data_IF_746546506835
#
_entry.id   IF_746546506835
#
_cell.length_a   1.000
_cell.length_b   1.000
_cell.length_c   1.000
_cell.angle_alpha   90.00
_cell.angle_beta   90.00
_cell.angle_gamma   90.00
#
_symmetry.space_group_name_H-M   'P 1'
#
loop_
_entity.id
_entity.type
_entity.pdbx_description
1 polymer ?
#
# COMPACT_ATOMS: atom_id res chain seq x y z
N UNK A 1 2.90 -10.61 18.57
CA UNK A 1 2.28 -12.14 17.35
C UNK A 1 0.80 -11.26 16.56
N UNK A 2 0.14 -11.07 15.66
CA UNK A 2 -1.07 -10.86 14.94
C UNK A 2 -2.12 -11.60 15.41
N UNK A 3 -2.41 -11.09 16.31
CA UNK A 3 -4.10 -11.72 16.96
C UNK A 3 -5.28 -12.30 15.98
N UNK A 4 -5.54 -13.63 16.53
CA UNK A 4 -6.88 -14.66 15.28
C UNK A 4 -7.87 -13.13 15.34
N UNK A 5 -8.04 -12.02 16.00
CA UNK A 5 -9.18 -11.21 15.58
C UNK A 5 -8.79 -10.22 14.82
N UNK A 6 -7.48 -9.87 14.47
CA UNK A 6 -6.63 -8.93 13.34
C UNK A 6 -6.63 -9.94 12.32
N UNK A 7 -6.49 -11.27 11.93
CA UNK A 7 -6.32 -11.36 11.08
C UNK A 7 -7.62 -11.63 10.17
N UNK A 8 -8.62 -12.05 11.09
CA UNK A 8 -10.29 -12.11 10.59
C UNK A 8 -10.39 -10.72 10.15
N UNK A 9 -10.21 -9.37 11.00
CA UNK A 9 -10.93 -7.70 9.88
C UNK A 9 -9.93 -7.91 8.99
N UNK A 10 -8.69 -8.22 8.72
CA UNK A 10 -8.30 -7.83 7.26
C UNK A 10 -8.63 -8.77 6.74
N UNK A 11 -8.88 -9.90 6.83
CA UNK A 11 -9.65 -10.91 5.81
C UNK A 11 -10.64 -10.82 5.49
N UNK A 12 -11.73 -10.19 6.06
CA UNK A 12 -12.99 -9.39 5.68
C UNK A 12 -13.07 -8.52 4.96
N UNK A 13 -11.82 -7.29 5.24
CA UNK A 13 -11.62 -5.91 4.09
C UNK A 13 -11.34 -6.64 2.72
N UNK A 14 -10.12 -7.68 3.20
CA UNK A 14 -9.95 -8.60 1.37
C UNK A 14 -10.61 -8.86 0.91
N UNK A 15 -11.69 -9.67 1.71
CA UNK A 15 -12.79 -9.93 0.51
C UNK A 15 -13.69 -9.22 0.23
N UNK A 16 -13.98 -8.09 0.42
CA UNK A 16 -14.72 -7.03 0.23
C UNK A 16 -14.09 -6.39 -0.50
N UNK A 17 -12.99 -6.38 -0.46
CA UNK A 17 -11.83 -5.57 -1.49
C UNK A 17 -11.91 -6.28 -3.19
N UNK A 18 -11.79 -7.83 -2.92
CA UNK A 18 -12.35 -8.97 -3.90
C UNK A 18 -13.37 -8.92 -4.61
N UNK A 19 -14.55 -8.93 -4.41
CA UNK A 19 -15.13 -8.78 -4.51
C UNK A 19 -16.48 -9.97 -5.08
N UNK A 20 -16.77 -10.47 -6.31
CA UNK A 20 -17.14 -12.09 -6.08
C UNK A 20 -16.04 -12.98 -7.05
N UNK A 21 -15.96 -13.54 -6.36
CA UNK A 21 -14.86 -14.62 -6.84
C UNK A 21 -15.14 -15.40 -7.73
N UNK A 22 -14.90 -14.74 -9.04
CA UNK A 22 -15.10 -15.17 -10.85
C UNK A 22 -14.00 -16.23 -11.13
N UNK A 23 -13.93 -17.59 -10.84
CA UNK A 23 -12.99 -18.34 -11.43
C UNK A 23 -13.08 -18.67 -13.09
N UNK A 24 -11.91 -18.78 -13.34
CA UNK A 24 -11.95 -18.69 -15.27
C UNK A 24 -11.01 -20.27 -15.33
N UNK A 25 -11.51 -21.07 -16.31
CA UNK A 25 -10.84 -22.31 -16.98
C UNK A 25 -9.81 -21.98 -17.49
N UNK A 26 -8.56 -22.12 -16.92
CA UNK A 26 -7.47 -22.89 -18.23
C UNK A 26 -6.98 -23.53 -18.95
N UNK A 27 -7.46 -23.81 -19.79
CA UNK A 27 -6.88 -25.14 -20.71
C UNK A 27 -5.61 -25.54 -20.78
N UNK A 28 -4.58 -24.76 -20.33
CA UNK A 28 -3.17 -25.45 -20.56
C UNK A 28 -2.63 -25.83 -19.42
N UNK A 29 -3.74 -25.62 -18.42
CA UNK A 29 -3.16 -26.08 -16.88
C UNK A 29 -4.53 -27.42 -16.49
N UNK A 30 -4.89 -26.95 -17.07
CA UNK A 30 -6.52 -27.91 -16.76
C UNK A 30 -7.38 -27.58 -15.82
N UNK A 31 -7.19 -26.32 -15.07
CA UNK A 31 -7.62 -26.54 -13.90
C UNK A 31 -8.41 -24.80 -13.79
N UNK A 32 -9.37 -24.92 -13.11
CA UNK A 32 -9.93 -23.33 -12.51
C UNK A 32 -9.22 -22.84 -11.80
N UNK A 33 -8.92 -21.33 -12.35
CA UNK A 33 -7.81 -20.38 -11.79
C UNK A 33 -8.78 -19.27 -11.24
N UNK A 34 -8.44 -18.61 -10.00
CA UNK A 34 -9.09 -17.42 -9.95
C UNK A 34 -7.35 -16.77 -8.88
N UNK A 35 -7.13 -15.31 -9.16
CA UNK A 35 -6.23 -14.38 -9.18
C UNK A 35 -6.75 -12.72 -9.19
N UNK A 36 -6.19 -11.75 -8.29
CA UNK A 36 -6.71 -10.90 -8.40
C UNK A 36 -5.91 -9.68 -8.39
N UNK A 37 -6.35 -8.81 -9.10
CA UNK A 37 -4.89 -7.85 -9.06
C UNK A 37 -4.35 -7.01 -7.85
N UNK A 38 -5.00 -6.82 -7.10
CA UNK A 38 -4.84 -6.13 -5.21
C UNK A 38 -4.03 -7.59 -4.46
N UNK A 39 -4.15 -8.68 -4.73
CA UNK A 39 -3.48 -9.56 -3.75
C UNK A 39 -2.74 -10.48 -4.57
N UNK A 40 -1.54 -10.66 -4.35
CA UNK A 40 -1.02 -11.65 -5.18
C UNK A 40 -1.24 -13.54 -4.76
N UNK A 41 -2.41 -13.78 -4.82
CA UNK A 41 -2.91 -14.87 -4.49
C UNK A 41 -3.56 -15.19 -5.47
N UNK A 42 -3.19 -16.52 -6.20
CA UNK A 42 -3.66 -17.50 -7.16
C UNK A 42 -4.11 -18.74 -6.58
N UNK A 43 -5.11 -19.06 -6.96
CA UNK A 43 -5.51 -20.69 -6.33
C UNK A 43 -6.16 -21.04 -7.51
N UNK A 44 -5.78 -22.57 -7.99
CA UNK A 44 -6.16 -23.46 -9.66
C UNK A 44 -6.66 -24.38 -8.20
N UNK A 45 -7.72 -24.96 -8.63
CA UNK A 45 -8.39 -25.97 -8.13
C UNK A 45 -8.90 -26.83 -9.94
N UNK A 46 -9.87 -27.94 -9.03
CA UNK A 46 -10.45 -29.24 -10.54
C UNK A 46 -11.61 -28.71 -10.79
N UNK A 47 -12.47 -27.54 -9.66
CA UNK A 47 -13.93 -27.44 -9.91
C UNK A 47 -13.74 -25.54 -9.69
N UNK A 48 -14.71 -24.80 -10.36
CA UNK A 48 -14.88 -23.37 -10.05
C UNK A 48 -16.14 -23.24 -8.41
N UNK A 49 -15.95 -24.87 -7.97
CA UNK A 49 -16.99 -24.62 -6.82
C UNK A 49 -15.56 -24.86 -5.51
N UNK A 50 -14.56 -25.81 -6.08
CA UNK A 50 -13.85 -25.60 -4.83
C UNK A 50 -12.61 -24.43 -4.84
N UNK A 51 -12.19 -23.92 -5.81
CA UNK A 51 -11.99 -22.65 -5.93
C UNK A 51 -12.68 -21.03 -5.07
N UNK A 52 -13.85 -21.89 -5.40
CA UNK A 52 -14.56 -20.36 -5.07
C UNK A 52 -14.53 -20.41 -3.43
N UNK A 53 -14.29 -21.68 -2.71
CA UNK A 53 -14.34 -22.59 -1.23
C UNK A 53 -13.06 -22.04 -0.92
N UNK A 54 -12.21 -22.23 -1.71
CA UNK A 54 -10.93 -22.62 -0.82
C UNK A 54 -10.02 -21.11 -1.46
N UNK A 55 -9.83 -20.59 -2.50
CA UNK A 55 -9.36 -19.02 -2.52
C UNK A 55 -9.32 -18.43 -0.99
N UNK A 56 -10.27 -17.88 -0.10
CA UNK A 56 -10.72 -17.39 0.96
C UNK A 56 -9.70 -17.89 2.16
N UNK A 57 -9.20 -18.95 2.17
CA UNK A 57 -8.06 -19.77 3.02
C UNK A 57 -6.48 -19.24 2.63
N UNK A 58 -6.60 -19.62 1.22
CA UNK A 58 -4.95 -18.70 1.15
C UNK A 58 -4.83 -17.59 1.41
N UNK A 59 -5.89 -16.61 1.20
CA UNK A 59 -6.10 -15.22 0.93
C UNK A 59 -5.66 -14.82 2.65
N UNK A 60 -6.68 -15.44 3.49
CA UNK A 60 -6.33 -15.44 5.14
C UNK A 60 -4.51 -15.81 5.70
N UNK A 61 -3.80 -17.23 4.97
CA UNK A 61 -2.58 -17.25 5.35
C UNK A 61 -1.88 -16.48 4.33
N UNK A 62 -2.43 -15.82 3.63
CA UNK A 62 -1.29 -14.96 2.93
C UNK A 62 -1.25 -13.44 3.77
N UNK A 63 -2.31 -13.18 4.62
CA UNK A 63 -2.63 -11.90 5.45
C UNK A 63 -1.94 -12.53 6.73
N UNK A 64 -1.91 -13.69 7.39
CA UNK A 64 -1.03 -14.35 8.31
C UNK A 64 0.49 -13.66 8.36
N UNK A 65 0.89 -14.08 7.27
CA UNK A 65 2.31 -14.14 6.52
C UNK A 65 2.71 -12.59 6.65
N UNK A 66 1.59 -12.09 6.08
CA UNK A 66 1.89 -10.32 6.29
C UNK A 66 2.18 -9.72 7.60
N UNK A 67 1.08 -10.16 8.32
CA UNK A 67 1.05 -9.70 9.86
C UNK A 67 2.18 -9.82 10.34
N UNK A 68 2.77 -11.08 10.02
CA UNK A 68 4.00 -11.79 10.56
C UNK A 68 5.15 -11.17 9.90
N UNK A 69 5.21 -10.19 9.02
CA UNK A 69 6.12 -9.55 8.63
C UNK A 69 7.32 -10.76 7.53
N UNK A 70 6.69 -12.17 7.62
CA UNK A 70 7.34 -13.18 6.86
C UNK A 70 7.19 -13.10 5.84
N UNK A 71 6.79 -12.25 4.31
CA UNK A 71 6.98 -12.00 3.48
C UNK A 71 7.77 -12.19 2.94
N UNK A 72 8.44 -12.51 1.53
CA UNK A 72 9.70 -11.95 0.76
C UNK A 72 9.58 -10.94 0.25
N UNK A 73 10.61 -10.08 0.38
CA UNK A 73 10.84 -8.31 -0.09
C UNK A 73 10.35 -8.24 -1.58
N UNK A 74 9.84 -9.00 -2.09
CA UNK A 74 9.31 -8.80 -3.62
C UNK A 74 7.80 -9.14 -3.74
N UNK A 75 7.62 -9.87 -2.94
CA UNK A 75 6.06 -9.76 -2.47
C UNK A 75 5.03 -8.94 -1.87
N UNK A 76 6.36 -8.24 -1.02
CA UNK A 76 6.01 -6.99 0.08
C UNK A 76 5.77 -5.63 -0.59
N UNK A 77 7.18 -5.56 -1.66
CA UNK A 77 7.15 -4.80 -2.88
C UNK A 77 5.76 -4.45 -4.09
N UNK A 78 5.41 -5.95 -4.46
CA UNK A 78 4.13 -6.14 -5.17
C UNK A 78 3.54 -5.24 -4.57
N UNK A 79 2.96 -5.96 -3.22
CA UNK A 79 1.43 -5.45 -2.47
C UNK A 79 1.64 -4.24 -1.52
N UNK A 80 3.19 -3.26 -1.52
CA UNK A 80 3.03 -1.92 -0.99
C UNK A 80 1.98 -1.19 -1.20
N UNK A 81 1.36 -1.12 -0.98
CA UNK A 81 0.01 0.03 -1.31
C UNK A 81 -1.05 -0.23 -1.32
N UNK A 82 -1.04 -1.75 -1.72
CA UNK A 82 -2.58 -2.44 -2.01
C UNK A 82 -3.27 -3.44 -0.75
N UNK A 83 -4.58 -3.30 -0.43
CA UNK A 83 -5.01 -5.00 -0.15
C UNK A 83 -5.02 -4.35 1.40
N UNK A 84 -6.30 -4.32 2.21
CA UNK A 84 -6.04 -4.82 3.29
C UNK A 84 -6.34 -3.12 4.24
N UNK A 85 -6.61 -3.34 5.57
CA UNK A 85 -6.64 -2.40 6.75
C UNK A 85 -5.06 -1.47 6.31
N UNK A 86 -5.28 -0.38 6.80
CA UNK A 86 -4.29 0.73 6.78
C UNK A 86 -4.34 2.15 7.72
N UNK A 87 -3.83 1.61 9.17
CA UNK A 87 -4.30 2.74 9.73
C UNK A 87 -3.20 3.28 9.98
N UNK A 88 -3.01 5.11 9.42
CA UNK A 88 -2.00 5.60 8.72
C UNK A 88 -1.75 5.31 7.85
N UNK A 89 -1.97 4.67 6.92
CA UNK A 89 -1.54 4.89 5.36
C UNK A 89 -2.69 5.80 4.33
N UNK A 90 -2.07 6.11 3.63
CA UNK A 90 -2.08 7.39 3.04
C UNK A 90 -2.77 9.02 3.81
N UNK A 91 -2.67 10.10 3.16
CA UNK A 91 -2.89 11.11 4.18
C UNK A 91 -3.94 11.52 4.78
N UNK A 92 -3.87 11.92 6.15
CA UNK A 92 -5.32 12.49 6.29
C UNK A 92 -6.42 12.83 5.86
N UNK A 93 -7.77 12.61 5.47
CA UNK A 93 -8.77 12.71 4.68
C UNK A 93 -9.12 14.13 5.06
N UNK A 94 -9.15 15.37 4.20
CA UNK A 94 -9.51 16.92 4.10
C UNK A 94 -7.69 17.91 4.51
N UNK A 95 -6.57 16.76 4.47
CA UNK A 95 -5.57 18.12 4.66
C UNK A 95 -5.62 18.26 2.80
N UNK A 96 -5.42 19.56 2.89
CA UNK A 96 -5.06 20.23 1.11
C UNK A 96 -3.64 20.19 1.06
N UNK A 97 -3.27 19.66 -0.46
CA UNK A 97 -1.28 19.76 -0.29
C UNK A 97 -1.21 21.16 -0.23
N UNK A 98 -0.12 21.37 0.73
CA UNK A 98 0.36 22.77 0.52
C UNK A 98 1.39 22.85 -0.84
N UNK A 99 0.69 23.99 -1.72
CA UNK A 99 1.80 24.25 -2.68
C UNK A 99 3.72 24.50 -2.48
N UNK A 100 3.96 23.12 -2.86
CA UNK A 100 5.53 23.69 -3.10
C UNK A 100 5.61 23.70 -4.19
N UNK A 101 6.98 25.13 -4.31
CA UNK A 101 7.43 25.21 -5.69
C UNK A 101 9.04 24.48 -5.51
N UNK A 102 9.58 24.19 -6.24
CA UNK A 102 10.73 23.45 -6.46
C UNK A 102 11.69 24.67 -6.82
N UNK A 103 12.22 24.87 -5.94
CA UNK A 103 13.75 25.85 -6.84
C UNK A 103 14.84 25.32 -6.12
N UNK A 104 15.74 25.44 -7.92
CA UNK A 104 17.31 25.45 -7.34
C UNK A 104 18.15 26.08 -6.74
N UNK A 105 19.00 25.97 -6.10
CA UNK A 105 19.96 26.16 -5.08
C UNK A 105 21.15 26.06 -4.98
N UNK A 106 21.91 27.10 -5.08
CA UNK A 106 23.18 26.76 -5.23
C UNK A 106 23.55 26.01 -3.48
N UNK A 107 24.78 24.98 -3.40
CA UNK A 107 24.99 24.06 -2.27
C UNK A 107 25.05 24.59 -0.78
N UNK A 108 26.10 26.25 -1.42
CA UNK A 108 26.31 26.76 0.17
C UNK A 108 25.13 27.24 0.43
N UNK A 109 24.14 27.97 0.06
CA UNK A 109 22.82 28.68 0.39
C UNK A 109 21.88 27.35 0.75
N UNK A 110 21.69 26.34 0.23
CA UNK A 110 21.18 25.45 0.28
C UNK A 110 21.40 24.79 1.66
N UNK A 111 23.16 24.64 1.97
CA UNK A 111 23.09 24.37 3.49
C UNK A 111 23.37 25.12 4.32
N UNK A 112 22.99 26.61 4.57
CA UNK A 112 22.84 28.13 5.00
C UNK A 112 21.54 27.76 5.58
N UNK A 113 20.48 27.25 4.82
CA UNK A 113 19.20 27.58 5.25
C UNK A 113 19.18 26.07 6.03
N UNK A 114 19.39 25.36 6.23
CA UNK A 114 19.39 23.95 7.31
C UNK A 114 19.12 24.44 8.49
N UNK A 115 19.97 25.93 8.51
CA UNK A 115 20.19 26.27 10.25
C UNK A 115 18.79 26.45 10.69
N UNK A 116 18.25 26.03 11.64
CA UNK A 116 17.28 26.84 12.52
C UNK A 116 17.35 28.52 12.92
N UNK A 117 16.14 29.03 12.62
CA UNK A 117 16.23 30.65 13.05
C UNK A 117 16.65 31.57 11.23
N UNK A 118 16.91 30.86 10.64
CA UNK A 118 17.40 31.50 9.34
C UNK A 118 16.52 31.98 8.59
N UNK A 119 15.55 31.52 8.41
CA UNK A 119 13.88 31.38 7.15
C UNK A 119 13.56 33.27 7.98
N UNK A 120 13.50 33.34 9.04
CA UNK A 120 13.20 35.17 9.42
C UNK A 120 13.80 36.15 9.05
N UNK A 121 15.41 35.74 8.61
CA UNK A 121 16.28 36.93 8.08
C UNK A 121 15.97 36.62 7.22
N UNK A 122 15.99 35.60 6.42
CA UNK A 122 15.61 36.17 4.41
C UNK A 122 14.79 36.50 4.32
N UNK A 123 13.47 36.43 5.25
CA UNK A 123 12.38 37.43 4.74
C UNK A 123 12.75 38.68 5.25
N UNK A 124 13.38 39.14 5.90
CA UNK A 124 13.67 40.58 6.06
C UNK A 124 14.72 41.33 5.28
N UNK A 125 15.57 40.48 4.73
CA UNK A 125 16.30 40.66 3.55
C UNK A 125 15.69 40.93 2.42
N UNK A 126 14.50 40.02 2.01
CA UNK A 126 14.04 39.77 0.51
C UNK A 126 13.01 41.05 0.67
N UNK A 127 12.69 41.79 1.94
CA UNK A 127 11.57 42.65 2.20
C UNK A 127 12.05 43.64 1.89
N UNK A 128 13.51 43.93 2.04
CA UNK A 128 14.09 45.39 1.85
C UNK A 128 14.33 45.91 0.60
N UNK A 129 15.10 44.27 -0.27
CA UNK A 129 15.48 44.47 -1.24
C UNK A 129 14.35 45.13 -2.32
N UNK A 130 12.60 45.13 -1.69
CA UNK A 130 11.64 45.33 -3.01
C UNK A 130 11.46 47.83 -3.02
N UNK A 131 12.55 47.55 -1.39
CA UNK A 131 12.26 49.02 -2.00
C UNK A 131 13.68 49.68 -2.45
#
# INVERSE_FOLDING_TARGET
MATKKEVKKHLEIALKEVGKIKPWFDEEVQAWIFSHSKYPVRYAGDSKEEVIKNYPLYLQEFIEERLKRNLSPLVEKRTKGKGGKREGAGRPKGTAKEKKIRIYLPEDVASWMKHPGVIPEVRKLMAKSKR
#
